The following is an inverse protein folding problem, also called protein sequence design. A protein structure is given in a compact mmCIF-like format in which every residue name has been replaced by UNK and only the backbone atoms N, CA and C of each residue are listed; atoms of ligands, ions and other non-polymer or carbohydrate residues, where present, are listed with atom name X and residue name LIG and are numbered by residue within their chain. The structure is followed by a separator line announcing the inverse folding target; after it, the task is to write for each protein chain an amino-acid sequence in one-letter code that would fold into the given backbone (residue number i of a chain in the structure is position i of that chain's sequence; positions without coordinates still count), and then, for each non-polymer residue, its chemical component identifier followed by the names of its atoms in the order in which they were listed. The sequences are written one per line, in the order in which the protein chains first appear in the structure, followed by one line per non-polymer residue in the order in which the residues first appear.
data_IF_785204765738
#
_entry.id   IF_785204765738
#
_cell.length_a   1.000
_cell.length_b   1.000
_cell.length_c   1.000
_cell.angle_alpha   90.00
_cell.angle_beta   90.00
_cell.angle_gamma   90.00
#
_symmetry.space_group_name_H-M   'P 1'
#
loop_
_entity.id
_entity.type
_entity.pdbx_description
1 polymer ?
#
# COMPACT_ATOMS: atom_id res chain seq x y z
N UNK A 1 -7.54 -22.52 -50.85
CA UNK A 1 -6.54 -22.47 -49.49
C UNK A 1 -6.57 -21.39 -48.39
N UNK A 2 -6.74 -20.69 -48.93
CA UNK A 2 -6.92 -18.87 -47.49
C UNK A 2 -7.68 -19.25 -46.78
N UNK A 3 -8.97 -19.72 -47.05
CA UNK A 3 -9.96 -20.19 -45.18
C UNK A 3 -9.35 -20.86 -44.61
N UNK A 4 -8.33 -21.75 -44.51
CA UNK A 4 -7.81 -22.62 -43.42
C UNK A 4 -7.07 -21.89 -42.59
N UNK A 5 -5.79 -20.45 -43.53
CA UNK A 5 -5.00 -20.26 -42.44
C UNK A 5 -5.68 -18.92 -41.47
N UNK A 6 -7.15 -18.64 -41.71
CA UNK A 6 -7.81 -17.73 -41.04
C UNK A 6 -8.28 -17.94 -40.00
N UNK A 7 -8.60 -19.13 -39.60
CA UNK A 7 -9.29 -19.94 -38.50
C UNK A 7 -7.96 -20.63 -37.28
N UNK A 8 -6.75 -20.47 -37.93
CA UNK A 8 -5.97 -21.13 -36.44
C UNK A 8 -5.58 -19.74 -35.68
N UNK A 9 -5.82 -18.49 -36.66
CA UNK A 9 -5.52 -17.28 -35.79
C UNK A 9 -6.58 -16.95 -34.13
N UNK A 10 -7.25 -17.83 -34.15
CA UNK A 10 -8.39 -17.48 -33.68
C UNK A 10 -8.70 -17.85 -31.98
N UNK A 11 -7.78 -18.19 -31.75
CA UNK A 11 -7.38 -19.29 -30.29
C UNK A 11 -6.29 -18.85 -30.03
N UNK A 12 -5.34 -17.63 -29.54
CA UNK A 12 -4.11 -17.64 -28.69
C UNK A 12 -4.92 -17.55 -27.80
N UNK A 13 -4.76 -18.46 -26.92
CA UNK A 13 -5.47 -18.26 -25.58
C UNK A 13 -4.42 -17.17 -24.68
N UNK A 14 -5.20 -16.05 -24.10
CA UNK A 14 -4.58 -15.36 -23.54
C UNK A 14 -3.93 -15.69 -22.22
N UNK A 15 -2.83 -16.03 -22.27
CA UNK A 15 -1.64 -16.17 -20.49
C UNK A 15 -2.21 -15.18 -19.66
N UNK A 16 -2.26 -15.92 -18.33
CA UNK A 16 -2.51 -15.03 -16.89
C UNK A 16 -1.06 -14.44 -16.60
N UNK A 17 -0.20 -13.63 -16.32
CA UNK A 17 0.80 -13.10 -16.78
C UNK A 17 1.13 -12.98 -14.74
N UNK A 18 0.60 -12.10 -14.39
CA UNK A 18 0.61 -11.89 -12.71
C UNK A 18 -0.85 -12.31 -12.08
N UNK A 19 -1.31 -12.20 -10.73
CA UNK A 19 -2.19 -11.98 -10.00
C UNK A 19 -2.13 -11.20 -8.94
N UNK A 20 -2.77 -9.66 -8.81
CA UNK A 20 -3.10 -8.69 -7.86
C UNK A 20 -3.53 -8.69 -6.75
N UNK A 21 -3.83 -8.96 -5.80
CA UNK A 21 -4.59 -8.65 -4.76
C UNK A 21 -4.22 -7.51 -3.71
N UNK A 22 -5.32 -6.87 -3.96
CA UNK A 22 -5.31 -5.28 -3.04
C UNK A 22 -6.13 -5.92 -1.81
N UNK A 23 -5.67 -5.11 -0.83
CA UNK A 23 -6.56 -5.47 0.88
C UNK A 23 -6.53 -3.81 1.30
N UNK A 24 -7.85 -2.93 1.11
CA UNK A 24 -8.34 -2.03 1.95
C UNK A 24 -7.43 -2.22 3.21
N UNK A 25 -7.17 -1.10 4.33
CA UNK A 25 -7.07 -0.99 5.24
C UNK A 25 -8.23 -1.23 6.10
N UNK A 26 -7.97 -1.71 7.59
CA UNK A 26 -8.69 -1.81 8.24
C UNK A 26 -9.08 -0.50 8.82
N UNK A 27 -10.58 -0.75 9.73
CA UNK A 27 -11.51 0.65 10.38
C UNK A 27 -10.49 1.50 10.81
N UNK A 28 -10.35 2.65 10.45
CA UNK A 28 -9.46 4.41 11.17
C UNK A 28 -10.57 4.71 12.54
N UNK A 29 -9.57 5.41 13.33
CA UNK A 29 -9.98 5.56 14.68
C UNK A 29 -10.68 7.06 14.44
N UNK A 30 -10.06 7.80 13.14
CA UNK A 30 -10.92 9.16 12.71
C UNK A 30 -12.40 8.69 12.04
N UNK A 31 -12.82 7.42 11.60
CA UNK A 31 -14.06 7.78 11.37
C UNK A 31 -14.82 6.69 11.84
N UNK A 32 -14.77 7.20 12.89
CA UNK A 32 -15.85 6.52 14.15
C UNK A 32 -16.51 7.36 15.07
N UNK A 33 -17.44 7.26 16.13
CA UNK A 33 -18.13 8.42 16.77
C UNK A 33 -17.05 9.15 17.83
N UNK A 34 -15.96 8.03 17.88
CA UNK A 34 -14.64 8.77 18.82
C UNK A 34 -13.80 9.41 18.17
N UNK A 35 -13.60 9.45 16.55
CA UNK A 35 -12.95 10.21 16.12
C UNK A 35 -12.66 11.45 16.11
N UNK A 36 -13.75 12.52 16.31
CA UNK A 36 -13.73 13.96 16.59
C UNK A 36 -12.94 13.88 17.79
N UNK A 37 -12.97 13.62 18.87
CA UNK A 37 -12.28 13.64 20.35
C UNK A 37 -10.73 13.06 19.66
N UNK A 38 -10.39 12.18 19.37
CA UNK A 38 -8.99 11.66 18.79
C UNK A 38 -8.34 12.84 17.99
N UNK A 39 -9.48 12.93 17.22
CA UNK A 39 -8.23 14.76 16.48
C UNK A 39 -8.38 15.77 16.97
N UNK A 40 -9.17 16.15 18.33
CA UNK A 40 -8.85 17.16 19.77
C UNK A 40 -7.77 16.55 20.20
N UNK A 41 -7.46 15.38 20.36
CA UNK A 41 -6.74 15.11 21.68
C UNK A 41 -5.19 14.93 20.55
N UNK A 42 -4.99 14.38 19.32
CA UNK A 42 -3.80 13.91 18.25
C UNK A 42 -4.14 14.69 16.80
N UNK A 43 -4.00 16.42 17.60
CA UNK A 43 -4.46 17.45 15.81
C UNK A 43 -2.98 17.33 15.39
N UNK A 44 -1.76 15.95 15.23
CA UNK A 44 -0.85 16.36 14.70
C UNK A 44 -1.04 15.27 14.03
N UNK A 45 -1.90 14.42 13.95
CA UNK A 45 -2.29 13.33 13.31
C UNK A 45 -3.15 12.67 12.35
N UNK A 46 -3.73 13.92 12.09
CA UNK A 46 -5.18 13.77 11.59
C UNK A 46 -5.20 13.11 9.60
N UNK A 47 -3.85 13.15 9.52
CA UNK A 47 -3.44 12.24 8.48
C UNK A 47 -3.16 10.89 8.40
N UNK A 48 -2.20 10.34 9.32
CA UNK A 48 -2.62 9.36 9.60
C UNK A 48 -2.72 8.48 10.79
N UNK A 49 -3.75 8.23 11.08
CA UNK A 49 -4.62 7.84 12.36
C UNK A 49 -4.26 6.49 12.41
N UNK A 50 -4.57 5.23 13.31
CA UNK A 50 -4.10 4.18 13.52
C UNK A 50 -5.55 3.39 13.04
N UNK A 51 -5.51 2.13 13.65
CA UNK A 51 -6.54 1.08 13.48
C UNK A 51 -7.34 1.41 14.22
N UNK A 52 -9.00 1.16 14.67
CA UNK A 52 -9.43 0.48 16.04
C UNK A 52 -9.05 -0.39 16.33
N UNK A 53 -9.69 -1.23 17.41
CA UNK A 53 -9.57 -2.26 17.83
C UNK A 53 -10.74 -3.43 16.64
N UNK A 54 -11.59 -3.12 16.40
CA UNK A 54 -12.52 -3.47 15.05
C UNK A 54 -11.50 -3.23 13.93
N UNK A 55 -10.89 -2.82 13.75
CA UNK A 55 -9.95 -2.47 12.30
C UNK A 55 -8.78 -3.36 12.59
N UNK A 56 -8.44 -3.52 13.48
CA UNK A 56 -7.10 -5.00 13.88
C UNK A 56 -7.78 -6.34 13.76
N UNK A 57 -9.13 -6.32 14.03
CA UNK A 57 -9.99 -7.30 14.39
C UNK A 57 -10.27 -8.13 12.65
N UNK A 58 -10.52 -7.36 11.89
CA UNK A 58 -11.04 -7.20 10.27
C UNK A 58 -9.51 -7.22 9.72
N UNK A 59 -8.53 -7.06 9.83
CA UNK A 59 -7.18 -7.49 9.38
C UNK A 59 -6.51 -8.87 9.92
N UNK A 60 -7.04 -9.14 10.88
CA UNK A 60 -6.47 -10.45 11.70
C UNK A 60 -7.15 -11.30 10.52
N UNK A 61 -9.04 -11.08 10.42
CA UNK A 61 -10.06 -12.15 9.76
C UNK A 61 -9.35 -12.04 8.11
N UNK A 62 -9.12 -10.82 7.89
CA UNK A 62 -8.48 -11.01 6.23
C UNK A 62 -7.59 -11.85 5.87
N UNK A 63 -6.37 -11.93 7.04
CA UNK A 63 -5.34 -12.59 7.03
C UNK A 63 -5.56 -13.81 7.31
N UNK A 64 -6.76 -14.35 7.99
CA UNK A 64 -6.88 -16.12 8.23
C UNK A 64 -7.99 -16.54 6.80
N UNK A 65 -9.09 -15.46 6.46
CA UNK A 65 -9.39 -15.72 5.28
C UNK A 65 -8.50 -16.11 4.04
N UNK A 66 -7.26 -15.32 3.16
CA UNK A 66 -6.64 -15.16 2.52
C UNK A 66 -5.46 -16.39 2.76
N UNK A 67 -4.78 -16.62 4.24
CA UNK A 67 -4.35 -18.00 4.02
C UNK A 67 -4.98 -19.51 4.11
N UNK A 68 -6.33 -19.05 4.41
CA UNK A 68 -7.34 -20.56 4.24
C UNK A 68 -7.28 -20.43 2.43
N UNK A 69 -7.37 -19.67 1.55
CA UNK A 69 -7.48 -19.16 0.99
C UNK A 69 -6.00 -19.75 -0.27
N UNK A 70 -5.12 -19.31 0.22
CA UNK A 70 -3.43 -20.37 -0.37
C UNK A 70 -2.82 -21.23 -0.23
N UNK A 71 -3.74 -21.90 1.25
CA UNK A 71 -3.57 -23.52 1.44
C UNK A 71 -4.78 -24.04 0.89
N UNK A 72 -5.36 -24.05 -0.03
CA UNK A 72 -6.30 -24.27 -1.14
C UNK A 72 -5.98 -24.59 -2.35
N UNK A 73 -4.93 -23.45 -2.72
CA UNK A 73 -4.38 -23.48 -4.10
C UNK A 73 -3.08 -23.72 -4.44
N UNK A 74 -2.76 -23.82 -5.52
CA UNK A 74 -1.27 -24.24 -6.08
C UNK A 74 -0.51 -22.14 -6.11
N UNK A 75 -1.21 -21.78 -5.19
CA UNK A 75 -0.80 -19.87 -5.15
C UNK A 75 0.31 -19.81 -4.64
N UNK A 76 1.30 -19.05 -5.29
CA UNK A 76 2.88 -18.79 -4.74
C UNK A 76 2.74 -16.97 -4.13
N UNK A 77 2.67 -16.61 -3.18
CA UNK A 77 3.04 -15.51 -2.54
C UNK A 77 4.25 -14.87 -2.10
N UNK A 78 4.83 -14.01 -2.23
CA UNK A 78 6.21 -13.95 -1.95
C UNK A 78 6.25 -12.92 -1.09
N UNK A 79 5.87 -12.00 -1.07
CA UNK A 79 5.86 -10.39 -0.05
C UNK A 79 4.57 -9.89 -0.08
N UNK A 80 4.43 -9.63 1.70
CA UNK A 80 3.07 -8.39 1.77
C UNK A 80 3.83 -7.27 1.59
N UNK A 81 3.27 -6.43 0.37
CA UNK A 81 3.54 -4.71 0.06
C UNK A 81 2.56 -4.02 0.74
N UNK A 82 2.94 -2.71 1.08
CA UNK A 82 1.90 -2.19 2.25
C UNK A 82 2.21 -0.45 1.71
N UNK A 83 1.72 0.39 1.82
CA UNK A 83 1.41 1.50 2.32
C UNK A 83 1.83 2.16 3.52
N UNK A 84 3.05 3.24 3.22
CA UNK A 84 3.84 3.49 4.19
C UNK A 84 2.83 4.19 5.30
N UNK A 85 1.90 4.44 5.44
CA UNK A 85 0.72 4.91 6.12
C UNK A 85 0.62 4.50 7.24
N UNK A 86 0.55 4.56 8.72
CA UNK A 86 -0.18 3.62 10.17
C UNK A 86 -0.87 2.13 9.77
N UNK A 87 -2.24 3.23 9.32
CA UNK A 87 -3.41 1.91 9.21
C UNK A 87 -2.77 0.95 8.33
N UNK A 88 -2.42 1.19 7.11
CA UNK A 88 -2.24 -0.10 6.22
C UNK A 88 -0.71 -0.76 6.32
N UNK A 89 0.50 -0.49 7.43
CA UNK A 89 1.15 -0.88 8.04
C UNK A 89 0.42 -2.29 9.33
N UNK A 90 -0.31 -2.09 10.17
CA UNK A 90 -0.96 -2.05 11.13
C UNK A 90 -1.98 -3.22 10.57
N UNK A 91 -2.59 -3.37 9.29
CA UNK A 91 -3.46 -4.33 8.43
C UNK A 91 -2.45 -4.98 8.02
N UNK A 92 -1.64 -4.85 7.87
CA UNK A 92 -0.30 -5.77 6.91
C UNK A 92 0.28 -6.68 7.60
N UNK A 93 0.59 -6.20 9.08
CA UNK A 93 1.55 -7.18 10.17
C UNK A 93 0.65 -8.52 10.29
N UNK A 94 -0.53 -8.38 10.72
CA UNK A 94 -0.94 -10.09 10.58
C UNK A 94 -1.22 -10.79 9.47
N UNK A 95 -1.25 -10.16 8.56
CA UNK A 95 -1.00 -10.55 7.40
C UNK A 95 0.22 -11.36 7.08
N UNK A 96 0.98 -10.50 7.00
CA UNK A 96 2.48 -10.66 7.20
C UNK A 96 2.88 -12.28 8.35
N UNK A 97 2.52 -11.94 9.50
CA UNK A 97 2.22 -12.94 10.88
C UNK A 97 2.17 -14.28 9.96
N UNK A 98 1.01 -14.37 9.80
CA UNK A 98 -0.06 -15.38 9.51
C UNK A 98 0.51 -16.19 8.19
N UNK A 99 0.91 -15.46 7.18
CA UNK A 99 1.32 -16.23 5.89
C UNK A 99 2.93 -16.47 5.83
N UNK A 100 3.58 -15.85 7.23
CA UNK A 100 4.87 -16.42 7.36
C UNK A 100 5.68 -15.19 5.97
N UNK A 101 5.29 -14.49 5.48
CA UNK A 101 5.92 -13.93 4.10
C UNK A 101 6.71 -12.55 5.18
N UNK A 102 7.67 -12.16 4.42
CA UNK A 102 8.32 -10.23 4.53
C UNK A 102 7.29 -9.69 4.79
N UNK A 103 7.28 -8.64 5.23
CA UNK A 103 6.46 -7.18 5.03
C UNK A 103 7.28 -6.05 4.46
N UNK A 104 6.89 -5.75 3.72
CA UNK A 104 7.48 -4.37 2.40
C UNK A 104 7.17 -3.41 2.65
N UNK A 105 7.94 -2.04 2.81
CA UNK A 105 6.93 -0.91 2.60
C UNK A 105 7.06 -0.32 1.07
N UNK A 106 6.05 0.06 0.44
CA UNK A 106 6.58 0.51 -1.13
C UNK A 106 5.60 1.82 -0.62
N UNK A 107 6.19 3.12 -0.86
CA UNK A 107 6.20 4.34 -0.59
C UNK A 107 4.90 4.69 -1.49
N UNK A 108 5.34 4.51 -2.95
CA UNK A 108 4.49 4.48 -3.72
C UNK A 108 2.97 3.96 -3.39
N UNK A 109 2.62 3.06 -3.03
CA UNK A 109 1.37 2.37 -2.59
C UNK A 109 0.53 3.22 -2.03
N UNK A 110 1.09 4.29 -0.73
CA UNK A 110 0.13 5.01 -0.97
C UNK A 110 0.04 6.37 -1.63
N UNK A 111 0.64 6.52 -3.08
CA UNK A 111 0.36 7.71 -3.57
C UNK A 111 -0.98 8.07 -4.27
N UNK A 112 -1.80 7.06 -3.75
CA UNK A 112 -3.29 7.53 -4.15
C UNK A 112 -3.88 8.21 -2.74
N UNK A 113 -3.22 8.40 -1.55
CA UNK A 113 -3.83 9.61 -0.52
C UNK A 113 -4.18 10.90 -0.81
N UNK A 114 -4.65 11.55 -0.50
CA UNK A 114 -4.64 13.15 -0.50
C UNK A 114 -3.77 13.83 -0.13
N UNK A 115 -3.34 12.78 1.30
CA UNK A 115 -2.67 13.34 2.21
C UNK A 115 -0.49 12.96 1.47
N UNK A 116 -0.26 12.27 1.24
CA UNK A 116 0.99 11.91 0.02
C UNK A 116 0.78 12.85 -0.80
N UNK A 117 -0.45 12.86 -1.65
CA UNK A 117 -0.47 13.26 -2.95
C UNK A 117 -0.27 15.04 -2.73
N UNK A 118 -0.24 15.51 -1.71
CA UNK A 118 -0.63 17.03 -1.34
C UNK A 118 0.66 17.59 -0.65
N UNK A 119 0.98 16.57 -0.15
CA UNK A 119 2.37 17.16 1.06
C UNK A 119 3.63 16.29 0.99
N UNK A 120 3.39 15.01 -0.32
CA UNK A 120 4.53 14.13 -0.50
C UNK A 120 4.76 13.55 0.89
N UNK A 121 5.99 12.79 0.50
CA UNK A 121 6.68 11.36 1.70
C UNK A 121 7.56 12.60 2.89
N UNK A 122 8.28 13.30 2.15
CA UNK A 122 9.48 14.18 2.92
C UNK A 122 8.51 15.26 3.68
N UNK A 123 7.91 15.91 3.41
CA UNK A 123 7.45 17.14 4.15
C UNK A 123 6.27 16.74 4.81
N UNK A 124 5.73 15.24 5.11
CA UNK A 124 5.37 14.69 6.23
C UNK A 124 6.35 13.66 6.81
N UNK A 125 7.48 14.38 7.14
CA UNK A 125 8.42 14.18 8.49
C UNK A 125 8.62 14.27 9.50
N UNK A 126 8.41 13.82 10.69
CA UNK A 126 8.85 14.44 12.08
C UNK A 126 10.32 14.49 12.02
N UNK A 127 10.45 15.33 11.07
CA UNK A 127 12.22 15.90 11.59
C UNK A 127 12.21 17.24 12.36
N UNK A 128 11.97 17.54 13.35
CA UNK A 128 12.68 18.87 14.55
C UNK A 128 14.07 19.30 13.81
N UNK A 129 14.00 19.01 12.74
CA UNK A 129 15.13 19.78 12.10
C UNK A 129 14.57 21.18 11.29
N UNK A 130 14.94 22.56 11.64
CA UNK A 130 14.48 23.63 10.92
C UNK A 130 14.99 23.40 9.79
N UNK A 131 15.07 23.38 8.29
CA UNK A 131 15.14 23.03 6.75
C UNK A 131 16.13 24.56 6.84
N UNK A 132 17.41 24.67 7.19
CA UNK A 132 17.91 25.77 6.74
C UNK A 132 18.02 25.91 5.38
N UNK A 133 17.39 27.06 4.83
CA UNK A 133 17.12 27.24 3.11
C UNK A 133 16.83 26.49 2.12
N UNK A 134 15.13 27.37 1.83
CA UNK A 134 15.01 27.25 0.50
C UNK A 134 13.59 28.08 0.54
N UNK A 135 14.19 29.45 0.32
CA UNK A 135 14.03 30.99 -0.02
C UNK A 135 13.62 30.47 -1.98
N UNK A 136 13.14 29.97 -2.46
CA UNK A 136 12.50 29.81 -3.64
C UNK A 136 11.58 29.81 -4.24
N UNK A 137 10.83 30.89 -4.07
CA UNK A 137 9.55 30.50 -4.83
C UNK A 137 9.16 29.50 -5.97
N UNK A 138 9.02 28.80 -5.82
CA UNK A 138 8.23 28.26 -6.98
C UNK A 138 6.71 27.90 -6.45
N UNK A 139 5.51 28.96 -7.90
CA UNK A 139 4.20 28.59 -7.19
C UNK A 139 4.30 27.29 -8.48
N UNK A 140 4.08 26.25 -7.61
CA UNK A 140 3.79 25.17 -8.36
C UNK A 140 2.49 25.61 -8.22
N UNK A 141 1.47 26.05 -9.73
CA UNK A 141 0.09 25.67 -10.20
C UNK A 141 0.14 24.66 -10.62
N UNK A 142 -0.13 23.33 -9.82
CA UNK A 142 -1.00 22.57 -10.12
C UNK A 142 -2.55 22.87 -10.42
N UNK A 143 -2.93 22.51 -12.17
CA UNK A 143 -3.53 22.99 -13.20
C UNK A 143 -4.47 21.65 -12.77
N UNK A 144 -5.86 21.39 -12.32
CA UNK A 144 -6.59 20.18 -12.29
C UNK A 144 -7.20 19.58 -13.93
N UNK A 145 -7.10 20.46 -14.88
CA UNK A 145 -7.77 20.30 -16.03
C UNK A 145 -7.07 19.67 -17.68
N UNK A 146 -5.92 19.51 -17.42
CA UNK A 146 -5.12 18.63 -18.61
C UNK A 146 -4.59 17.27 -18.05
N UNK A 147 -5.88 16.46 -17.75
CA UNK A 147 -5.18 15.05 -18.43
C UNK A 147 -5.30 14.71 -19.89
N UNK A 148 -3.82 15.03 -20.61
CA UNK A 148 -4.01 14.44 -21.96
C UNK A 148 -3.45 13.80 -22.09
N UNK A 149 -3.33 12.78 -22.63
CA UNK A 149 -3.31 11.18 -23.29
C UNK A 149 -1.91 11.54 -23.74
N UNK A 150 -0.66 11.20 -22.99
CA UNK A 150 0.56 10.75 -23.84
C UNK A 150 1.49 9.78 -23.27
N UNK A 151 1.53 8.40 -23.51
CA UNK A 151 2.65 8.09 -24.79
C UNK A 151 4.19 7.34 -23.89
N UNK A 152 4.39 6.29 -24.27
CA UNK A 152 5.48 5.94 -23.55
C UNK A 152 6.76 6.49 -23.42
N UNK A 153 7.59 6.63 -23.03
CA UNK A 153 9.22 6.85 -22.71
C UNK A 153 9.63 5.64 -22.02
N UNK A 154 10.28 5.66 -22.79
CA UNK A 154 11.84 4.08 -22.31
C UNK A 154 12.34 4.55 -21.39
N UNK A 155 12.64 4.71 -20.43
CA UNK A 155 13.49 4.46 -19.50
C UNK A 155 14.55 3.40 -18.88
N UNK A 156 15.43 2.84 -18.88
CA UNK A 156 16.20 1.70 -18.46
C UNK A 156 17.12 2.37 -17.13
N UNK A 157 16.47 1.73 -16.09
CA UNK A 157 16.95 1.41 -14.75
C UNK A 157 17.39 0.81 -14.49
N UNK A 158 19.24 0.41 -13.76
CA UNK A 158 20.04 -0.14 -13.72
C UNK A 158 19.99 -0.87 -12.00
N UNK A 159 19.08 -2.28 -12.23
CA UNK A 159 18.99 -2.49 -10.39
C UNK A 159 20.28 -3.29 -9.77
N UNK A 160 20.58 -2.31 -8.89
CA UNK A 160 21.70 -3.32 -7.65
C UNK A 160 21.01 -4.48 -7.16
N UNK A 161 21.99 -5.56 -6.94
CA UNK A 161 21.16 -6.80 -6.64
C UNK A 161 21.94 -7.05 -4.93
N UNK A 162 20.86 -7.11 -4.26
CA UNK A 162 20.95 -7.25 -2.44
C UNK A 162 20.54 -8.71 -1.98
N UNK A 163 21.55 -9.53 -2.10
CA UNK A 163 20.95 -10.57 -1.61
C UNK A 163 21.31 -11.01 -0.34
N UNK A 164 20.50 -11.16 1.03
CA UNK A 164 20.51 -11.31 2.46
C UNK A 164 20.26 -12.08 2.86
N UNK A 165 21.10 -12.90 4.19
CA UNK A 165 20.60 -14.12 4.33
C UNK A 165 19.36 -14.29 5.09
N UNK A 166 18.71 -16.03 4.93
CA UNK A 166 17.52 -16.39 5.46
C UNK A 166 17.70 -16.15 6.97
N UNK A 167 16.58 -15.07 7.57
CA UNK A 167 16.75 -15.18 9.31
C UNK A 167 15.99 -16.06 9.71
N UNK A 168 16.22 -16.65 11.27
CA UNK A 168 15.53 -17.89 11.97
C UNK A 168 13.98 -17.12 12.20
N UNK A 169 13.31 -18.34 12.42
CA UNK A 169 11.96 -17.23 12.84
C UNK A 169 11.76 -17.37 14.52
N UNK A 170 11.86 -16.14 14.85
CA UNK A 170 11.48 -15.52 16.42
C UNK A 170 10.15 -15.93 16.68
N UNK A 171 9.53 -16.47 18.21
CA UNK A 171 8.14 -16.56 18.36
C UNK A 171 7.27 -15.28 18.62
N UNK A 172 6.58 -14.97 18.10
CA UNK A 172 5.75 -13.49 17.58
C UNK A 172 4.92 -12.81 19.09
N UNK A 173 5.52 -12.19 19.50
CA UNK A 173 4.87 -11.15 20.62
C UNK A 173 3.68 -10.95 20.12
N UNK A 174 2.67 -11.56 21.34
CA UNK A 174 1.46 -11.11 21.12
C UNK A 174 1.28 -9.75 21.92
N UNK A 175 0.23 -8.81 20.66
CA UNK A 175 0.57 -7.15 21.49
C UNK A 175 -0.46 -7.43 22.63
N UNK A 176 -0.52 -6.13 24.01
CA UNK A 176 -0.79 -6.53 24.76
C UNK A 176 -2.21 -5.92 25.00
N UNK A 177 -3.13 -6.84 25.38
CA UNK A 177 -4.65 -6.05 25.40
C UNK A 177 -4.81 -4.52 26.09
N UNK A 178 -5.72 -4.11 25.00
CA UNK A 178 -6.00 -2.30 25.59
C UNK A 178 -5.92 -2.32 26.97
N UNK A 179 -5.59 -0.68 27.75
CA UNK A 179 -6.30 -0.99 29.04
C UNK A 179 -7.51 -1.15 29.28
N UNK A 180 -7.75 -1.12 30.33
CA UNK A 180 -8.72 -1.08 30.80
C UNK A 180 -10.21 0.01 30.20
N UNK A 181 -9.74 1.21 30.30
CA UNK A 181 -9.75 2.51 29.57
C UNK A 181 -9.88 1.94 27.69
N UNK A 182 -9.54 0.86 27.05
CA UNK A 182 -9.43 1.02 25.63
C UNK A 182 -7.97 2.29 25.07
N UNK A 183 -7.49 2.60 25.99
CA UNK A 183 -6.32 3.24 25.46
C UNK A 183 -5.37 2.80 25.77
N UNK A 184 -4.29 2.57 24.35
CA UNK A 184 -3.10 2.02 24.04
C UNK A 184 -2.32 3.14 24.92
N UNK A 185 -1.17 2.25 25.93
CA UNK A 185 -0.10 2.68 26.52
C UNK A 185 0.71 3.82 26.16
N UNK A 186 0.76 4.88 25.65
CA UNK A 186 1.39 5.46 25.64
C UNK A 186 3.00 5.53 26.33
N UNK A 187 4.05 5.20 25.29
CA UNK A 187 5.52 5.13 26.49
C UNK A 187 5.66 6.45 27.38
N UNK A 188 5.45 6.22 28.66
CA UNK A 188 5.77 7.53 29.24
C UNK A 188 6.92 8.66 28.91
N UNK A 189 7.25 9.47 28.31
CA UNK A 189 8.49 10.45 28.28
C UNK A 189 8.53 11.04 29.87
N UNK A 190 9.72 10.86 30.74
CA UNK A 190 10.12 11.38 32.03
C UNK A 190 9.88 13.02 31.47
N UNK A 191 9.11 14.07 31.95
CA UNK A 191 9.74 15.74 32.13
C UNK A 191 10.11 15.78 32.90
N UNK A 192 11.26 16.43 32.65
CA UNK A 192 12.17 17.72 33.43
C UNK A 192 11.43 18.73 33.26
N UNK A 193 10.90 19.67 34.46
CA UNK A 193 10.39 20.75 34.45
C UNK A 193 11.41 21.99 34.20
N UNK A 194 11.20 23.10 33.39
CA UNK A 194 11.78 24.49 33.22
C UNK A 194 11.07 25.18 32.99
N UNK A 195 10.71 26.20 33.31
CA UNK A 195 9.94 27.42 33.05
C UNK A 195 10.52 28.61 32.33
N UNK A 196 9.97 29.29 31.70
CA UNK A 196 9.38 30.46 31.49
C UNK A 196 8.90 31.05 30.46
N UNK A 197 8.02 31.66 30.38
CA UNK A 197 8.04 33.36 29.25
C UNK A 197 7.05 32.88 28.24
N UNK A 198 5.90 33.46 28.49
CA UNK A 198 4.78 34.09 27.56
C UNK A 198 5.49 34.97 26.53
N UNK A 199 5.39 34.84 25.06
CA UNK A 199 5.34 35.75 23.81
C UNK A 199 4.16 35.14 22.58
N UNK A 200 2.99 36.06 22.33
CA UNK A 200 2.48 35.88 21.74
C UNK A 200 3.04 35.80 20.08
N UNK A 201 2.78 35.14 19.55
CA UNK A 201 2.71 35.37 18.02
C UNK A 201 1.82 34.32 17.58
N UNK A 202 0.92 34.49 16.67
CA UNK A 202 0.50 33.72 15.86
C UNK A 202 0.57 32.75 15.00
N UNK A 203 1.78 31.74 15.23
CA UNK A 203 2.47 31.22 14.47
C UNK A 203 1.53 30.03 13.94
N UNK A 204 1.66 29.86 12.83
CA UNK A 204 1.35 29.10 11.38
C UNK A 204 0.86 27.85 12.33
N UNK A 205 -0.25 27.21 11.46
CA UNK A 205 -0.34 25.75 11.46
C UNK A 205 0.98 24.61 11.14
N UNK A 206 1.48 24.21 12.27
CA UNK A 206 2.48 23.29 12.15
C UNK A 206 2.53 22.31 11.71
N UNK A 207 2.35 22.00 10.13
CA UNK A 207 2.97 20.96 9.69
C UNK A 207 3.75 19.45 10.95
N UNK A 208 2.90 18.53 11.23
CA UNK A 208 3.41 17.27 11.73
C UNK A 208 2.96 16.19 11.65
N UNK A 209 3.63 15.28 11.35
CA UNK A 209 4.08 14.10 10.08
C UNK A 209 3.78 12.88 10.28
N UNK A 210 3.82 12.25 9.71
CA UNK A 210 4.06 10.38 9.59
C UNK A 210 4.79 10.39 10.55
N UNK A 211 4.56 8.95 10.71
CA UNK A 211 5.64 8.35 12.06
C UNK A 211 7.13 8.53 11.64
N UNK A 212 7.83 8.94 11.88
CA UNK A 212 9.30 8.97 11.71
C UNK A 212 10.04 7.30 11.01
N UNK A 213 11.65 7.12 10.91
CA UNK A 213 11.63 5.78 10.39
C UNK A 213 11.68 5.12 12.04
N UNK A 214 12.11 5.92 13.51
CA UNK A 214 12.39 5.11 14.30
C UNK A 214 10.38 4.20 14.53
N UNK A 215 9.54 5.24 14.56
CA UNK A 215 8.59 4.90 14.54
C UNK A 215 7.93 3.81 13.63
N UNK A 216 8.32 4.24 13.20
CA UNK A 216 7.99 3.12 11.59
C UNK A 216 8.03 1.35 12.13
N UNK A 217 9.81 1.56 12.77
CA UNK A 217 10.56 0.31 12.52
C UNK A 217 9.58 -0.57 14.18
N UNK A 218 9.66 0.56 14.97
CA UNK A 218 9.15 0.32 16.56
C UNK A 218 7.39 -0.35 16.01
N UNK A 219 6.81 0.14 15.05
CA UNK A 219 5.36 -0.74 14.66
C UNK A 219 5.25 -1.69 14.19
N UNK A 220 6.53 -1.89 12.78
CA UNK A 220 6.29 -3.47 12.47
C UNK A 220 8.15 -3.69 12.40
N UNK A 221 8.47 -4.17 13.25
CA UNK A 221 9.94 -4.34 13.52
C UNK A 221 10.53 -5.10 12.24
N UNK A 222 9.88 -6.12 11.83
CA UNK A 222 9.82 -7.08 10.69
C UNK A 222 9.88 -6.65 9.34
N UNK A 223 9.63 -5.36 9.28
CA UNK A 223 9.10 -4.43 7.87
C UNK A 223 10.63 -3.93 6.95
N UNK A 224 10.57 -4.33 6.12
CA UNK A 224 11.79 -3.53 4.91
C UNK A 224 10.98 -2.51 3.97
N UNK A 225 11.83 -1.85 3.96
CA UNK A 225 11.80 -0.03 3.29
C UNK A 225 12.49 -0.60 1.56
N UNK A 226 11.04 -0.87 0.89
CA UNK A 226 11.99 -1.00 -0.65
C UNK A 226 11.94 0.22 -1.67
N UNK A 227 11.62 1.58 -1.29
CA UNK A 227 11.69 2.84 -1.94
C UNK A 227 12.62 3.93 -1.01
N UNK A 228 13.14 4.78 -1.88
CA UNK A 228 13.83 6.10 -1.08
C UNK A 228 12.47 7.24 -1.14
N UNK A 229 12.74 7.35 0.23
CA UNK A 229 11.24 8.56 0.34
C UNK A 229 11.27 9.66 -0.25
N UNK A 230 12.84 10.27 -0.76
CA UNK A 230 13.37 11.40 -1.01
C UNK A 230 12.97 11.55 -2.49
N UNK A 231 12.29 10.41 -3.28
CA UNK A 231 11.73 10.35 -4.51
C UNK A 231 10.43 11.01 -4.41
N UNK A 232 10.09 11.48 -5.83
CA UNK A 232 8.82 11.76 -6.42
C UNK A 232 7.72 10.77 -6.38
N UNK A 233 6.72 10.26 -5.34
CA UNK A 233 6.15 9.67 -5.63
C UNK A 233 5.31 9.05 -7.19
N UNK A 234 5.78 7.53 -7.47
CA UNK A 234 4.93 7.68 -8.81
C UNK A 234 3.34 7.05 -8.51
N UNK A 235 2.48 6.93 -9.58
CA UNK A 235 0.98 6.56 -9.14
C UNK A 235 0.86 5.47 -8.73
N UNK A 236 -0.26 4.87 -7.72
CA UNK A 236 -0.11 3.74 -6.94
C UNK A 236 -0.28 2.26 -7.87
N UNK A 237 -1.27 2.95 -9.26
CA UNK A 237 -0.90 1.90 -9.83
C UNK A 237 -0.04 1.16 -10.83
N UNK A 238 1.10 2.48 -11.35
CA UNK A 238 1.88 1.70 -11.62
C UNK A 238 3.37 1.10 -10.62
N UNK A 239 2.88 1.44 -9.41
CA UNK A 239 3.58 0.44 -8.46
C UNK A 239 2.94 -0.92 -8.45
N UNK A 240 1.81 -0.94 -8.34
CA UNK A 240 1.43 -2.16 -8.41
C UNK A 240 2.06 -2.82 -9.54
N UNK A 241 1.87 -2.54 -10.79
CA UNK A 241 2.56 -2.89 -12.34
C UNK A 241 4.09 -3.19 -11.94
N UNK A 242 4.79 -1.96 -11.58
CA UNK A 242 6.12 -2.88 -11.38
C UNK A 242 6.38 -3.90 -10.67
N UNK A 243 5.45 -3.81 -9.35
CA UNK A 243 5.89 -4.93 -8.11
C UNK A 243 5.23 -6.55 -9.76
N UNK A 244 4.33 -6.46 -10.33
CA UNK A 244 3.91 -7.39 -10.91
C UNK A 244 5.13 -7.64 -11.66
N UNK A 245 5.69 -7.26 -12.26
CA UNK A 245 6.72 -7.33 -13.36
C UNK A 245 8.04 -7.51 -12.59
N UNK A 246 8.02 -7.17 -11.55
CA UNK A 246 9.48 -7.45 -10.44
C UNK A 246 9.10 -9.38 -10.56
N UNK A 247 8.13 -9.60 -9.57
CA UNK A 247 7.70 -11.19 -9.63
C UNK A 247 7.76 -11.98 -10.64
N UNK A 248 7.31 -11.02 -11.87
CA UNK A 248 7.19 -12.16 -13.05
C UNK A 248 8.65 -12.37 -13.61
N UNK A 249 9.47 -11.26 -13.73
CA UNK A 249 10.85 -11.74 -13.74
C UNK A 249 11.51 -12.43 -12.78
N UNK A 250 11.30 -12.42 -12.32
CA UNK A 250 11.96 -13.70 -10.91
C UNK A 250 11.13 -15.13 -10.93
N UNK A 251 10.30 -15.12 -11.76
CA UNK A 251 9.58 -16.42 -11.98
C UNK A 251 9.45 -16.43 -13.47
N UNK A 252 10.04 -15.72 -14.86
CA UNK A 252 10.08 -16.20 -15.54
C UNK A 252 11.18 -16.77 -16.12
N UNK A 253 12.45 -16.67 -14.97
CA UNK A 253 13.48 -17.61 -14.51
C UNK A 253 13.37 -19.04 -14.74
N UNK A 254 12.29 -19.49 -14.18
CA UNK A 254 11.87 -20.89 -14.08
C UNK A 254 10.93 -21.37 -14.59
N UNK A 255 9.70 -21.04 -15.06
CA UNK A 255 8.56 -21.42 -16.29
C UNK A 255 8.40 -20.75 -17.34
N UNK A 256 8.15 -21.45 -18.57
CA UNK A 256 7.56 -20.71 -19.37
C UNK A 256 6.39 -19.98 -19.45
N UNK A 257 5.90 -18.72 -19.94
CA UNK A 257 4.76 -18.23 -20.42
C UNK A 257 2.76 -19.17 -20.74
N UNK A 258 3.31 -19.80 -21.32
CA UNK A 258 2.20 -20.83 -21.80
C UNK A 258 1.98 -21.84 -20.84
N UNK A 259 2.57 -22.37 -19.97
CA UNK A 259 3.00 -23.20 -18.25
C UNK A 259 1.76 -22.24 -17.28
N UNK A 260 2.35 -20.82 -17.04
CA UNK A 260 1.99 -20.77 -15.67
C UNK A 260 0.47 -20.31 -15.91
N UNK A 261 -0.57 -21.00 -16.19
CA UNK A 261 -1.97 -21.29 -15.69
C UNK A 261 -2.44 -20.59 -14.41
N UNK A 262 -2.60 -21.68 -13.51
CA UNK A 262 -2.76 -21.63 -11.81
C UNK A 262 -2.07 -21.40 -11.43
N UNK A 263 -0.35 -21.46 -11.57
CA UNK A 263 0.55 -20.97 -10.88
C UNK A 263 0.96 -19.75 -11.26
N UNK A 264 0.57 -18.80 -11.60
CA UNK A 264 0.75 -17.34 -11.95
C UNK A 264 1.13 -16.54 -10.35
N UNK A 265 1.93 -16.24 -10.46
CA UNK A 265 2.36 -15.74 -9.08
C UNK A 265 1.35 -14.29 -8.70
N UNK A 266 1.20 -14.16 -7.05
CA UNK A 266 0.81 -13.28 -6.75
C UNK A 266 1.33 -12.39 -6.44
N UNK A 267 0.92 -10.78 -6.31
CA UNK A 267 1.30 -9.68 -5.64
C UNK A 267 0.21 -9.25 -4.37
N UNK A 268 0.34 -9.58 -3.46
CA UNK A 268 -0.46 -8.60 -2.50
C UNK A 268 0.44 -7.30 -1.60
N UNK A 269 -0.75 -6.99 -1.92
CA UNK A 269 -1.02 -5.01 -1.47
C UNK A 269 -1.66 -4.50 -0.32
N UNK A 270 -1.38 -4.38 0.58
CA UNK A 270 -2.07 -3.62 1.26
C UNK A 270 -2.17 -1.79 1.69
N UNK A 271 -3.43 -0.88 1.03
CA UNK A 271 -3.27 0.11 0.73
C UNK A 271 -4.66 0.50 1.32
N UNK A 272 -4.98 1.71 0.10
CA UNK A 272 -6.05 2.69 0.74
C UNK A 272 -7.56 2.14 -0.69
N UNK A 273 -8.60 2.49 -0.12
CA UNK A 273 -10.12 2.46 -1.44
C UNK A 273 -9.58 3.51 -2.50
N UNK A 274 -8.79 4.24 -2.62
CA UNK A 274 -8.68 4.91 -3.97
C UNK A 274 -8.15 3.95 -4.73
N UNK A 275 -6.90 2.94 -4.55
CA UNK A 275 -5.77 2.19 -5.23
C UNK A 275 -7.07 1.57 -5.51
N UNK A 276 -8.10 1.06 -5.06
CA UNK A 276 -8.66 -0.21 -5.60
C UNK A 276 -9.80 0.82 -6.91
N UNK A 277 -10.25 1.76 -6.29
CA UNK A 277 -11.19 3.00 -7.61
C UNK A 277 -10.23 2.92 -8.75
N UNK A 278 -9.02 3.38 -8.08
CA UNK A 278 -8.39 3.20 -9.81
C UNK A 278 -7.89 2.77 -10.48
N UNK A 279 -7.73 1.28 -10.02
CA UNK A 279 -7.52 0.22 -10.64
C UNK A 279 -8.93 -0.49 -11.27
N UNK A 280 -9.67 -0.17 -10.74
CA UNK A 280 -11.27 -0.43 -11.42
C UNK A 280 -11.95 0.28 -12.08
N UNK A 281 -11.32 1.92 -12.28
CA UNK A 281 -11.89 2.48 -13.21
C UNK A 281 -10.94 2.55 -14.64
N UNK A 282 -10.07 2.04 -14.54
CA UNK A 282 -8.95 1.93 -15.03
C UNK A 282 -9.14 0.29 -15.57
N UNK A 283 -9.84 -0.53 -15.79
CA UNK A 283 -10.38 -1.80 -16.11
C UNK A 283 -12.16 -1.31 -16.83
N UNK A 284 -13.00 -0.85 -15.82
CA UNK A 284 -13.92 -0.32 -16.43
C UNK A 284 -14.44 1.04 -16.74
N UNK A 285 -14.23 1.51 -17.65
CA UNK A 285 -13.90 3.36 -17.50
C UNK A 285 -15.25 3.59 -17.52
N UNK A 286 -16.72 2.86 -17.63
CA UNK A 286 -17.92 3.59 -17.43
C UNK A 286 -18.71 2.85 -16.23
N UNK A 287 -17.64 2.18 -15.04
CA UNK A 287 -18.16 1.13 -14.03
C UNK A 287 -18.31 2.18 -12.68
N UNK A 288 -18.73 1.85 -11.52
CA UNK A 288 -18.71 2.37 -10.45
C UNK A 288 -18.46 1.53 -9.54
N UNK A 289 -17.23 0.96 -8.84
CA UNK A 289 -17.19 0.40 -8.07
C UNK A 289 -18.11 1.07 -6.53
N UNK A 290 -19.13 0.44 -5.92
CA UNK A 290 -19.40 0.66 -4.23
C UNK A 290 -17.88 0.85 -2.77
N UNK A 291 -17.98 1.58 -2.48
CA UNK A 291 -17.30 1.58 -1.57
C UNK A 291 -16.81 0.42 -1.00
N UNK A 292 -15.70 0.10 -1.27
CA UNK A 292 -14.98 -1.46 -0.34
C UNK A 292 -15.32 -1.57 0.81
N UNK A 293 -15.45 -2.55 1.79
CA UNK A 293 -15.33 -2.75 3.04
C UNK A 293 -13.70 -2.42 3.49
N UNK A 294 -13.83 -2.12 4.82
CA UNK A 294 -12.50 -2.51 5.62
C UNK A 294 -11.52 -3.88 5.99
N UNK A 295 -10.44 -3.98 5.48
CA UNK A 295 -10.14 -5.15 5.00
C UNK A 295 -10.46 -6.16 3.84
N UNK A 296 -11.09 -5.61 2.78
CA UNK A 296 -11.57 -6.03 1.83
C UNK A 296 -10.34 -6.27 0.69
N UNK A 297 -10.82 -7.69 -0.11
CA UNK A 297 -9.80 -8.03 -0.97
C UNK A 297 -10.33 -7.68 -2.33
N UNK A 298 -9.56 -6.47 -3.39
CA UNK A 298 -10.17 -6.60 -4.68
C UNK A 298 -9.25 -7.87 -4.93
N UNK A 299 -9.28 -8.55 -6.32
CA UNK A 299 -8.77 -9.48 -6.83
C UNK A 299 -8.45 -9.15 -8.17
N UNK A 300 -7.47 -9.42 -8.48
CA UNK A 300 -6.99 -8.78 -9.87
C UNK A 300 -6.28 -9.64 -10.97
N UNK A 301 -6.51 -10.34 -11.93
CA UNK A 301 -5.43 -10.51 -13.02
C UNK A 301 -4.67 -10.09 -13.94
N UNK A 302 -3.40 -10.23 -14.61
CA UNK A 302 -2.80 -9.62 -15.53
C UNK A 302 -2.93 -10.23 -16.28
N UNK A 303 -2.91 -9.96 -17.84
CA UNK A 303 -3.37 -11.12 -19.23
C UNK A 303 -2.44 -10.24 -19.87
N UNK A 304 -1.81 -11.23 -20.69
CA UNK A 304 -1.24 -10.78 -22.17
C UNK A 304 -2.42 -10.95 -22.69
N UNK A 305 -2.33 -9.44 -24.24
CA UNK A 305 -3.09 -9.11 -24.75
C UNK A 305 -2.61 -9.32 -25.97
N UNK A 306 -3.42 -10.11 -27.11
CA UNK A 306 -2.90 -10.07 -28.43
C UNK A 306 -2.79 -8.83 -29.22
N UNK A 307 -3.53 -7.61 -29.25
CA UNK A 307 -3.47 -6.62 -29.78
C UNK A 307 -2.86 -5.24 -28.61
N UNK A 308 -1.57 -6.20 -27.83
CA UNK A 308 -0.51 -5.71 -27.42
C UNK A 308 -0.78 -5.13 -26.01
N UNK A 309 0.65 -5.67 -25.18
CA UNK A 309 0.78 -4.93 -23.83
C UNK A 309 -0.42 -5.94 -22.93
N UNK A 310 0.09 -5.77 -21.34
CA UNK A 310 -0.31 -6.71 -20.45
C UNK A 310 -1.92 -6.21 -20.51
N UNK A 311 -2.77 -6.55 -19.90
CA UNK A 311 -4.09 -6.01 -19.50
C UNK A 311 -4.67 -6.37 -18.31
N UNK A 312 -5.24 -5.63 -17.20
CA UNK A 312 -5.52 -6.12 -16.06
C UNK A 312 -7.47 -6.83 -16.54
N UNK A 313 -7.62 -7.63 -15.62
CA UNK A 313 -9.05 -8.13 -15.56
C UNK A 313 -9.31 -8.32 -14.20
N UNK A 314 -10.42 -8.02 -13.62
CA UNK A 314 -11.16 -8.04 -12.14
C UNK A 314 -11.55 -9.77 -11.85
N UNK A 315 -10.92 -10.30 -11.25
CA UNK A 315 -11.23 -12.11 -11.12
C UNK A 315 -12.32 -11.81 -9.67
N UNK A 316 -12.08 -10.85 -8.22
CA UNK A 316 -13.14 -10.87 -7.22
C UNK A 316 -13.14 -9.35 -7.04
N UNK A 317 -14.28 -8.95 -6.88
CA UNK A 317 -14.99 -7.12 -6.09
C UNK A 317 -14.77 -7.69 -4.61
N UNK A 318 -14.37 -6.36 -4.02
CA UNK A 318 -14.17 -6.56 -2.23
C UNK A 318 -15.68 -6.78 -1.90
N UNK A 319 -15.65 -7.05 -0.94
CA UNK A 319 -17.12 -7.26 0.04
C UNK A 319 -17.85 -5.64 0.56
N UNK A 320 -18.37 -5.31 -0.08
CA UNK A 320 -19.07 -4.29 0.36
C UNK A 320 -19.06 -3.86 1.89
N UNK A 321 -19.47 -2.30 2.83
CA UNK A 321 -19.51 -2.18 4.09
C UNK A 321 -21.16 -2.44 4.09
N UNK A 322 -21.76 -3.84 4.40
CA UNK A 322 -22.97 -4.36 4.97
C UNK A 322 -23.40 -3.42 6.31
#
# INVERSE_FOLDING_TARGET
MFAEAAKSVAESKTAVLARLWVVRHGERVDETPEGKQWSFDFPDQWHDPPLTAMGHQQALRAAEELAQELRSGSLKLEAVHCSPLRRAMQTAEPLSNLLGLPLQVVASAGGCTAALQKYGLAELRCEGQPSQNNSNNNKLLFNPSTVTRSRAIAGRAQLHELAGPAGSLLPGRAWPPPGPDGLWASASATTTSASSSKVGTKSGFQDLPLLNQEQRQELCPNATWLEDFDSPLEPAVEACMRLCQATMNKHELRVPAESLGTEAPIVLVVAHRELMWDLYEGIHPKGRMSTPGYASVLKLRLESSPEGGPRWLVDALPKTKT
#
